data_IF_104289312914
#
_entry.id   IF_104289312914
#
_cell.length_a   1.000
_cell.length_b   1.000
_cell.length_c   1.000
_cell.angle_alpha   90.00
_cell.angle_beta   90.00
_cell.angle_gamma   90.00
#
_symmetry.space_group_name_H-M   'P 1'
#
loop_
_entity.id
_entity.type
_entity.pdbx_description
1 polymer ?
#
# COMPACT_ATOMS: atom_id res chain seq x y z
N UNK A 1 -25.10 -21.62 -34.35
CA UNK A 1 -23.59 -21.64 -34.69
C UNK A 1 -22.94 -22.04 -33.77
N UNK A 2 -22.53 -23.32 -33.47
CA UNK A 2 -21.50 -23.53 -32.07
C UNK A 2 -20.03 -22.26 -31.92
N UNK A 3 -20.16 -22.16 -30.61
CA UNK A 3 -19.12 -21.51 -30.30
C UNK A 3 -17.80 -22.77 -30.03
N UNK A 4 -16.65 -22.09 -30.25
CA UNK A 4 -15.75 -23.53 -30.29
C UNK A 4 -15.33 -23.67 -28.88
N UNK A 5 -15.36 -24.95 -28.63
CA UNK A 5 -14.93 -25.72 -27.36
C UNK A 5 -13.41 -25.08 -26.92
N UNK A 6 -12.94 -24.86 -27.98
CA UNK A 6 -11.36 -23.72 -27.36
C UNK A 6 -11.49 -22.53 -26.63
N UNK A 7 -12.23 -21.95 -26.72
CA UNK A 7 -12.53 -20.65 -26.00
C UNK A 7 -13.00 -20.91 -24.94
N UNK A 8 -14.17 -21.78 -24.29
CA UNK A 8 -14.27 -22.44 -23.18
C UNK A 8 -13.49 -22.72 -22.48
N UNK A 9 -12.49 -23.46 -22.81
CA UNK A 9 -11.10 -24.20 -22.37
C UNK A 9 -10.48 -23.01 -21.92
N UNK A 10 -9.91 -21.37 -22.52
CA UNK A 10 -9.17 -21.01 -22.28
C UNK A 10 -9.52 -19.79 -21.25
N UNK A 11 -11.34 -19.38 -20.95
CA UNK A 11 -11.92 -18.71 -20.01
C UNK A 11 -11.88 -19.80 -18.71
N UNK A 12 -11.92 -20.96 -19.06
CA UNK A 12 -11.72 -21.78 -17.91
C UNK A 12 -10.32 -22.11 -17.52
N UNK A 13 -9.30 -22.09 -18.19
CA UNK A 13 -7.64 -21.92 -18.21
C UNK A 13 -7.69 -21.05 -17.43
N UNK A 14 -7.93 -19.27 -17.69
CA UNK A 14 -7.36 -18.46 -16.75
C UNK A 14 -8.06 -18.01 -15.37
N UNK A 15 -9.08 -18.69 -15.59
CA UNK A 15 -10.32 -18.78 -13.99
C UNK A 15 -9.71 -19.86 -12.96
N UNK A 16 -9.45 -20.87 -13.64
CA UNK A 16 -8.91 -21.62 -12.94
C UNK A 16 -7.56 -21.66 -12.19
N UNK A 17 -6.52 -20.77 -12.79
CA UNK A 17 -5.39 -20.71 -12.18
C UNK A 17 -5.18 -19.61 -11.25
N UNK A 18 -6.42 -18.81 -10.82
CA UNK A 18 -6.56 -17.85 -10.29
C UNK A 18 -7.11 -18.14 -8.07
N UNK A 19 -7.09 -19.60 -8.45
CA UNK A 19 -7.36 -20.52 -7.30
C UNK A 19 -6.43 -20.95 -6.99
N UNK A 20 -5.09 -20.36 -5.71
CA UNK A 20 -4.01 -19.88 -5.37
C UNK A 20 -2.99 -21.27 -4.37
N UNK A 21 -4.26 -22.66 -4.54
CA UNK A 21 -3.05 -23.13 -3.48
C UNK A 21 -1.73 -24.17 -4.16
N UNK A 22 -1.08 -24.40 -5.20
CA UNK A 22 -0.68 -25.07 -6.11
C UNK A 22 0.70 -24.58 -7.22
N UNK A 23 0.77 -22.98 -6.84
CA UNK A 23 1.89 -22.55 -7.74
C UNK A 23 2.93 -22.64 -7.16
N UNK A 24 3.83 -22.81 -6.10
CA UNK A 24 4.98 -23.48 -5.69
C UNK A 24 6.00 -23.85 -6.47
N UNK A 25 5.54 -25.08 -7.70
CA UNK A 25 6.78 -25.58 -8.45
C UNK A 25 6.52 -24.67 -9.60
N UNK A 26 8.33 -24.07 -9.73
CA UNK A 26 8.49 -23.85 -11.01
C UNK A 26 8.86 -22.88 -12.25
N UNK A 27 9.49 -21.70 -12.14
CA UNK A 27 9.80 -20.94 -13.23
C UNK A 27 10.06 -21.37 -14.77
N UNK A 28 10.10 -22.70 -14.75
CA UNK A 28 10.18 -23.64 -16.05
C UNK A 28 8.56 -24.20 -16.57
N UNK A 29 7.83 -23.89 -16.18
CA UNK A 29 6.12 -24.13 -16.43
C UNK A 29 5.72 -22.85 -17.28
N UNK A 30 6.44 -21.46 -16.48
CA UNK A 30 5.98 -20.16 -16.76
C UNK A 30 6.34 -19.99 -17.82
N UNK A 31 7.27 -19.82 -18.24
CA UNK A 31 8.15 -20.04 -19.48
C UNK A 31 7.91 -20.73 -20.59
N UNK A 32 6.92 -21.71 -20.60
CA UNK A 32 6.97 -22.79 -21.75
C UNK A 32 5.57 -21.87 -21.87
N UNK A 33 5.19 -21.44 -20.79
CA UNK A 33 3.45 -21.37 -20.81
C UNK A 33 3.56 -19.80 -21.58
N UNK A 34 4.61 -18.90 -21.83
CA UNK A 34 5.03 -17.56 -21.94
C UNK A 34 5.36 -17.95 -23.47
N UNK A 35 6.00 -18.53 -24.02
CA UNK A 35 6.11 -19.35 -25.49
C UNK A 35 5.26 -19.47 -25.88
N UNK A 36 4.17 -20.39 -25.18
CA UNK A 36 2.90 -20.98 -26.21
C UNK A 36 2.00 -19.99 -26.66
N UNK A 37 1.58 -19.02 -25.37
CA UNK A 37 0.98 -17.43 -25.81
C UNK A 37 1.87 -17.04 -27.02
N UNK A 38 2.71 -16.69 -26.78
CA UNK A 38 3.48 -16.10 -28.02
C UNK A 38 3.34 -16.80 -29.58
N UNK A 39 3.57 -17.89 -29.02
CA UNK A 39 3.61 -18.93 -30.58
C UNK A 39 2.42 -18.81 -31.28
N UNK A 40 1.24 -19.27 -30.49
CA UNK A 40 -0.53 -19.62 -30.36
C UNK A 40 -0.93 -17.80 -31.17
N UNK A 41 -0.49 -17.17 -30.81
CA UNK A 41 -0.75 -16.09 -31.31
C UNK A 41 0.11 -14.49 -32.10
N UNK A 42 0.97 -15.41 -32.72
CA UNK A 42 2.13 -14.75 -33.44
C UNK A 42 2.82 -13.28 -32.78
N UNK A 43 2.51 -13.22 -31.34
CA UNK A 43 2.75 -11.48 -31.08
C UNK A 43 3.69 -10.99 -31.22
N UNK A 44 4.97 -11.72 -31.55
CA UNK A 44 6.00 -11.23 -31.87
C UNK A 44 6.27 -10.20 -33.67
N UNK A 45 5.01 -10.64 -34.15
CA UNK A 45 5.03 -9.68 -35.52
C UNK A 45 3.80 -8.66 -35.67
N UNK A 46 3.14 -8.51 -34.38
CA UNK A 46 2.12 -7.36 -34.16
C UNK A 46 2.40 -5.95 -34.14
N UNK A 47 2.48 -5.25 -34.63
CA UNK A 47 2.53 -3.65 -34.15
C UNK A 47 1.43 -2.97 -33.72
N UNK A 48 0.85 -2.35 -33.08
CA UNK A 48 0.17 -1.16 -33.58
C UNK A 48 -0.83 -0.53 -34.61
N UNK A 49 0.14 -0.67 -35.47
CA UNK A 49 -0.11 -0.03 -37.08
C UNK A 49 -0.57 -1.10 -37.92
N UNK A 50 -0.75 -2.65 -37.58
CA UNK A 50 -0.92 -3.70 -38.03
C UNK A 50 -2.00 -4.31 -37.50
N UNK A 51 -2.81 -3.82 -36.75
CA UNK A 51 -3.91 -4.23 -35.78
C UNK A 51 -5.46 -3.32 -36.20
N UNK A 52 -5.25 -2.33 -36.41
CA UNK A 52 -6.37 -1.59 -37.01
C UNK A 52 -6.88 -2.31 -38.19
N UNK A 53 -6.79 -3.11 -38.60
CA UNK A 53 -7.34 -4.02 -40.24
C UNK A 53 -7.65 -5.66 -39.83
N UNK A 54 -7.52 -5.75 -38.29
CA UNK A 54 -8.22 -7.24 -38.25
C UNK A 54 -9.45 -7.77 -37.78
N UNK A 55 -10.16 -7.70 -38.10
CA UNK A 55 -11.48 -8.01 -37.60
C UNK A 55 -11.59 -8.53 -36.68
N UNK A 56 -13.25 -8.03 -35.84
CA UNK A 56 -13.19 -8.64 -34.38
C UNK A 56 -13.54 -10.14 -34.61
N UNK A 57 -13.51 -10.66 -33.47
CA UNK A 57 -13.39 -10.80 -32.02
C UNK A 57 -11.25 -10.05 -31.96
N UNK A 58 -10.63 -10.52 -32.73
CA UNK A 58 -8.92 -11.05 -32.70
C UNK A 58 -8.49 -9.65 -32.00
N UNK A 59 -8.48 -8.24 -31.98
CA UNK A 59 -8.09 -7.34 -31.11
C UNK A 59 -8.61 -7.53 -29.67
N UNK A 60 -9.71 -8.10 -29.29
CA UNK A 60 -9.97 -7.91 -27.42
C UNK A 60 -8.70 -9.22 -27.50
N UNK A 61 -9.00 -10.16 -28.09
CA UNK A 61 -7.91 -11.70 -27.84
C UNK A 61 -6.26 -11.03 -27.46
N UNK A 62 -5.95 -10.43 -28.54
CA UNK A 62 -4.63 -9.75 -28.34
C UNK A 62 -4.38 -9.02 -26.93
N UNK A 63 -5.37 -8.25 -26.82
CA UNK A 63 -4.98 -7.08 -26.30
C UNK A 63 -5.35 -7.82 -24.61
N UNK A 64 -6.66 -9.07 -24.32
CA UNK A 64 -6.99 -9.91 -22.82
C UNK A 64 -4.99 -10.64 -22.78
N UNK A 65 -4.02 -11.16 -23.79
CA UNK A 65 -3.63 -12.11 -23.63
C UNK A 65 -2.57 -10.81 -23.59
N UNK A 66 -2.01 -9.77 -23.91
CA UNK A 66 -1.03 -8.63 -23.10
C UNK A 66 -1.15 -8.36 -21.87
N UNK A 67 -2.62 -8.34 -21.59
CA UNK A 67 -2.84 -7.86 -20.05
C UNK A 67 -2.56 -9.13 -19.18
N UNK A 68 -3.14 -10.67 -20.01
CA UNK A 68 -2.45 -11.66 -18.97
C UNK A 68 -1.35 -11.67 -18.78
N UNK A 69 -0.29 -11.08 -19.57
CA UNK A 69 1.05 -11.50 -19.86
C UNK A 69 1.67 -10.84 -19.21
N UNK A 70 1.46 -9.70 -18.57
CA UNK A 70 1.54 -8.37 -17.68
C UNK A 70 1.26 -8.73 -16.15
N UNK A 71 0.49 -9.12 -16.07
CA UNK A 71 0.14 -9.75 -14.62
C UNK A 71 1.37 -11.02 -14.27
N UNK A 72 1.57 -11.55 -15.55
CA UNK A 72 2.26 -12.49 -14.67
C UNK A 72 4.03 -12.31 -14.93
N UNK A 73 4.15 -11.04 -15.94
CA UNK A 73 5.59 -10.39 -15.61
C UNK A 73 5.89 -9.71 -14.32
N UNK A 74 4.41 -9.28 -14.18
CA UNK A 74 4.76 -8.40 -12.53
C UNK A 74 5.36 -9.48 -11.21
N UNK A 75 4.79 -10.63 -11.41
CA UNK A 75 4.98 -11.64 -10.63
C UNK A 75 5.67 -12.06 -10.61
N UNK A 76 6.75 -11.98 -11.56
CA UNK A 76 8.16 -12.64 -11.89
C UNK A 76 8.72 -11.55 -11.54
N UNK A 77 9.08 -10.36 -11.07
CA UNK A 77 9.49 -8.92 -11.16
C UNK A 77 10.01 -8.32 -12.21
N UNK A 78 9.77 -8.84 -13.48
CA UNK A 78 10.23 -8.50 -15.03
C UNK A 78 9.30 -7.41 -15.28
N UNK A 79 9.81 -5.99 -14.64
CA UNK A 79 9.03 -4.91 -14.79
C UNK A 79 9.52 -3.94 -16.07
N UNK A 80 10.21 -4.33 -16.36
CA UNK A 80 10.70 -3.58 -17.56
C UNK A 80 9.70 -4.29 -18.80
N UNK A 81 9.66 -5.73 -19.36
CA UNK A 81 8.76 -6.91 -19.90
C UNK A 81 7.13 -6.44 -19.34
N UNK A 82 6.79 -6.18 -18.30
CA UNK A 82 5.21 -6.20 -17.50
C UNK A 82 5.17 -4.71 -18.66
N UNK A 83 6.18 -3.55 -18.70
CA UNK A 83 5.92 -2.49 -19.08
C UNK A 83 5.80 -2.18 -20.53
N UNK A 84 6.52 -3.17 -20.85
CA UNK A 84 6.35 -3.34 -22.35
C UNK A 84 5.06 -4.07 -23.01
N UNK A 85 5.00 -4.79 -22.58
CA UNK A 85 3.10 -5.81 -22.70
C UNK A 85 2.34 -4.76 -22.27
N UNK A 86 1.93 -4.40 -20.87
CA UNK A 86 1.11 -3.27 -20.54
C UNK A 86 0.62 -2.04 -21.56
N UNK A 87 1.55 -1.41 -22.02
CA UNK A 87 1.69 -0.21 -22.95
C UNK A 87 0.81 -0.71 -24.47
N UNK A 88 1.14 -2.04 -24.95
CA UNK A 88 0.64 -2.86 -25.81
C UNK A 88 -0.47 -3.01 -25.87
N UNK A 89 -1.04 -3.25 -24.39
CA UNK A 89 -2.51 -3.60 -24.29
C UNK A 89 -3.46 -2.09 -24.36
N UNK A 90 -2.46 -1.91 -23.92
CA UNK A 90 -3.32 -0.03 -23.45
C UNK A 90 -3.48 0.69 -25.13
N UNK A 91 -2.30 0.32 -26.21
CA UNK A 91 -2.45 0.95 -27.25
C UNK A 91 -3.68 0.11 -28.22
N UNK A 92 -3.65 -1.37 -27.76
CA UNK A 92 -4.80 -1.58 -29.13
C UNK A 92 -6.64 -1.60 -28.83
N UNK A 93 -6.70 -0.94 -26.88
CA UNK A 93 -8.32 -0.84 -26.80
C UNK A 93 -8.19 0.95 -27.06
N UNK A 94 -9.66 0.51 -27.21
CA UNK A 94 -10.09 1.57 -27.37
C UNK A 94 -10.83 2.70 -26.06
N UNK A 95 -10.48 1.93 -25.23
CA UNK A 95 -10.94 2.02 -23.66
C UNK A 95 -9.98 1.15 -23.02
N UNK A 96 -9.12 1.96 -22.63
CA UNK A 96 -8.42 1.05 -20.79
C UNK A 96 -8.81 0.85 -20.30
N UNK A 97 -8.51 -0.66 -19.90
CA UNK A 97 -9.83 -1.58 -18.38
C UNK A 97 -8.79 -0.97 -17.60
N UNK A 98 -9.67 -1.15 -17.02
CA UNK A 98 -9.08 -0.77 -14.91
C UNK A 98 -7.72 -1.67 -14.43
N UNK A 99 -7.33 -3.14 -15.26
CA UNK A 99 -6.69 -4.17 -14.93
C UNK A 99 -5.25 -3.17 -15.92
N UNK A 100 -5.52 -2.64 -16.73
CA UNK A 100 -4.29 -2.63 -17.60
C UNK A 100 -3.72 -1.19 -16.84
N UNK A 101 -4.36 0.09 -16.41
CA UNK A 101 -4.32 1.47 -15.29
C UNK A 101 -3.27 0.33 -14.30
N UNK A 102 -3.96 -0.37 -13.64
CA UNK A 102 -3.47 -1.07 -12.26
C UNK A 102 -1.71 -1.41 -12.34
N UNK A 103 -1.85 -2.49 -13.70
CA UNK A 103 -0.38 -3.04 -13.99
C UNK A 103 0.32 -2.32 -14.89
N UNK A 104 0.05 -0.96 -15.43
CA UNK A 104 0.77 -0.03 -15.71
C UNK A 104 1.25 1.02 -15.10
N UNK A 105 0.29 1.32 -13.88
CA UNK A 105 0.74 1.71 -12.62
C UNK A 105 2.05 0.83 -11.72
N UNK A 106 2.01 -0.12 -11.69
CA UNK A 106 3.28 -1.52 -11.23
C UNK A 106 3.98 -1.75 -11.94
N UNK A 107 4.06 -1.85 -13.32
CA UNK A 107 5.16 -1.67 -14.12
C UNK A 107 6.35 -0.87 -14.04
N UNK A 108 5.87 0.99 -13.95
CA UNK A 108 6.24 2.17 -13.86
C UNK A 108 6.83 2.28 -12.84
N UNK A 109 6.06 1.42 -11.66
CA UNK A 109 6.85 1.75 -10.23
C UNK A 109 8.11 0.99 -9.80
N UNK A 110 7.87 -0.14 -10.79
CA UNK A 110 9.10 -1.41 -10.71
C UNK A 110 10.17 -1.19 -11.42
N UNK A 111 10.26 -0.07 -12.42
CA UNK A 111 11.03 0.47 -13.41
C UNK A 111 11.89 1.30 -12.58
N UNK A 112 11.22 2.10 -11.18
CA UNK A 112 11.77 3.24 -11.22
C UNK A 112 11.38 4.34 -11.46
N UNK A 113 10.23 4.38 -12.01
CA UNK A 113 9.66 5.66 -12.86
C UNK A 113 8.21 5.81 -12.21
N UNK A 114 8.49 6.18 -10.80
CA UNK A 114 7.67 6.50 -9.56
C UNK A 114 7.07 8.35 -9.94
N UNK A 115 8.21 8.98 -9.84
CA UNK A 115 7.48 10.21 -10.25
C UNK A 115 6.73 10.53 -11.36
N UNK A 116 7.54 9.95 -12.53
CA UNK A 116 6.39 10.06 -14.15
C UNK A 116 5.04 9.24 -13.81
N UNK A 117 5.22 8.02 -13.49
CA UNK A 117 4.03 7.76 -13.33
C UNK A 117 2.81 8.60 -12.63
N UNK A 118 3.11 9.19 -11.31
CA UNK A 118 2.17 10.18 -10.32
C UNK A 118 2.00 11.58 -11.28
N UNK A 119 3.14 11.89 -11.77
CA UNK A 119 2.65 13.30 -13.23
C UNK A 119 1.65 12.57 -13.85
N UNK A 120 1.58 11.64 -14.16
CA UNK A 120 0.40 10.83 -15.46
C UNK A 120 -0.40 10.74 -14.72
N UNK A 121 -0.90 9.71 -13.69
CA UNK A 121 -1.97 9.92 -12.99
C UNK A 121 -2.74 11.10 -12.54
N UNK A 122 -2.04 11.86 -12.08
CA UNK A 122 -2.73 13.33 -12.28
C UNK A 122 -3.26 14.03 -12.99
N UNK A 123 -2.24 14.01 -14.15
CA UNK A 123 -2.56 14.34 -15.92
C UNK A 123 -4.26 14.12 -16.40
N UNK A 124 -4.37 12.57 -16.13
CA UNK A 124 -5.78 11.78 -16.34
C UNK A 124 -6.43 12.62 -15.16
N UNK A 125 -6.51 12.15 -13.55
CA UNK A 125 -7.85 12.98 -12.84
C UNK A 125 -7.90 14.08 -13.53
N UNK A 126 -7.26 14.93 -13.87
CA UNK A 126 -7.33 16.31 -14.53
C UNK A 126 -7.71 17.74 -13.04
N UNK A 127 -7.21 16.62 -11.82
CA UNK A 127 -6.83 17.57 -10.87
C UNK A 127 -5.35 18.25 -10.31
N UNK A 128 -5.24 18.89 -9.01
CA UNK A 128 -4.31 18.67 -8.64
C UNK A 128 -3.60 18.40 -7.15
N UNK A 129 -2.33 18.57 -6.43
CA UNK A 129 -2.45 18.07 -5.51
C UNK A 129 -3.02 18.94 -4.41
N UNK A 130 -3.68 18.46 -3.35
CA UNK A 130 -3.80 19.62 -2.13
C UNK A 130 -3.38 19.54 -1.07
N UNK A 131 -2.42 19.11 -1.20
CA UNK A 131 -1.58 18.77 0.60
C UNK A 131 -0.71 19.53 0.10
N UNK A 132 -0.83 20.38 1.80
CA UNK A 132 0.12 21.13 1.88
C UNK A 132 0.54 20.68 3.54
N UNK A 133 1.53 19.64 3.80
CA UNK A 133 1.61 19.29 5.08
C UNK A 133 2.42 20.86 5.82
N UNK A 134 1.77 20.86 7.05
CA UNK A 134 2.70 22.38 8.13
C UNK A 134 3.65 21.41 9.06
N UNK A 135 4.21 22.27 9.09
CA UNK A 135 5.31 21.72 11.29
C UNK A 135 3.92 21.55 12.18
N UNK A 136 4.24 20.68 12.91
CA UNK A 136 2.84 20.81 13.66
C UNK A 136 3.58 22.15 14.97
N UNK A 137 3.14 22.73 14.88
CA UNK A 137 2.63 23.81 16.02
C UNK A 137 2.96 24.03 17.59
N UNK A 138 2.37 23.19 18.06
CA UNK A 138 2.47 22.48 19.46
C UNK A 138 3.55 21.60 19.64
N UNK A 139 4.86 22.39 20.46
CA UNK A 139 5.81 21.33 20.61
C UNK A 139 5.36 20.39 21.55
N UNK A 140 5.77 19.33 21.40
CA UNK A 140 6.49 17.52 22.35
C UNK A 140 4.88 16.85 22.47
N UNK A 141 3.79 17.19 22.28
CA UNK A 141 2.44 16.68 22.24
C UNK A 141 2.39 15.73 21.42
N UNK A 142 2.25 14.60 21.14
CA UNK A 142 2.48 13.32 20.19
C UNK A 142 1.26 12.71 20.53
N UNK A 143 0.04 12.28 19.46
CA UNK A 143 -1.16 11.22 19.63
C UNK A 143 -0.75 10.30 18.32
N UNK A 144 -0.86 9.43 18.85
CA UNK A 144 -0.87 7.88 18.33
C UNK A 144 -2.29 7.60 17.91
N UNK A 145 -2.42 6.97 16.61
CA UNK A 145 -3.62 6.65 15.74
C UNK A 145 -3.09 5.23 15.00
N UNK A 146 -4.20 4.70 15.11
CA UNK A 146 -4.43 3.30 14.26
C UNK A 146 -5.90 3.05 13.47
N UNK A 147 -5.64 2.23 12.63
CA UNK A 147 -7.37 2.00 12.07
C UNK A 147 -7.50 0.79 12.52
N UNK A 148 -8.81 0.36 12.59
CA UNK A 148 -9.12 -1.23 12.25
C UNK A 148 -10.88 -1.52 11.86
N UNK A 149 -10.56 -2.26 11.01
CA UNK A 149 -12.01 -2.03 10.10
C UNK A 149 -12.08 -3.69 9.72
N UNK A 150 -13.50 -4.06 10.01
CA UNK A 150 -13.81 -4.86 9.89
C UNK A 150 -13.27 -6.14 10.82
N UNK A 151 -12.87 -7.60 10.67
CA UNK A 151 -12.67 -8.80 10.92
C UNK A 151 -11.49 -9.34 10.90
N UNK A 152 -10.34 -8.77 10.00
CA UNK A 152 -9.11 -8.84 9.17
C UNK A 152 -7.99 -8.59 10.61
N UNK A 153 -8.20 -7.73 12.06
CA UNK A 153 -7.82 -7.61 13.04
C UNK A 153 -8.86 -7.79 13.99
N UNK A 154 -8.32 -8.30 15.03
CA UNK A 154 -9.09 -7.92 16.13
C UNK A 154 -8.44 -6.93 17.73
N UNK A 155 -9.79 -6.77 17.74
CA UNK A 155 -9.09 -5.96 19.36
C UNK A 155 -7.65 -5.88 19.96
N UNK A 156 -7.62 -7.16 20.27
CA UNK A 156 -6.22 -7.55 20.55
C UNK A 156 -4.95 -6.87 19.61
N UNK A 157 -5.16 -6.63 18.39
CA UNK A 157 -4.36 -5.99 17.83
C UNK A 157 -4.30 -4.43 18.32
N UNK A 158 -5.11 -3.68 18.37
CA UNK A 158 -5.47 -2.83 19.15
C UNK A 158 -4.57 -2.37 20.31
N UNK A 159 -5.26 -3.21 21.43
CA UNK A 159 -4.65 -3.49 23.12
C UNK A 159 -2.93 -3.42 22.90
N UNK A 160 -2.54 -4.29 22.09
CA UNK A 160 -1.10 -4.92 22.08
C UNK A 160 -0.39 -3.77 21.04
N UNK A 161 -0.97 -2.88 20.72
CA UNK A 161 -0.18 -1.72 20.10
C UNK A 161 -0.21 -0.64 21.00
N UNK A 162 -1.42 -0.52 22.07
CA UNK A 162 -1.08 0.54 22.79
C UNK A 162 -0.73 -0.01 24.32
N UNK A 163 -0.60 -1.29 24.58
CA UNK A 163 0.85 -1.94 25.48
C UNK A 163 2.30 -1.54 25.25
N UNK A 164 2.08 -1.90 23.95
CA UNK A 164 3.54 -1.66 23.08
C UNK A 164 4.18 -0.12 23.46
N UNK A 165 3.01 1.00 23.01
CA UNK A 165 3.03 2.57 23.47
C UNK A 165 3.30 2.83 24.27
N UNK A 166 2.51 2.11 25.65
CA UNK A 166 2.74 2.64 26.97
C UNK A 166 4.28 2.56 27.61
N UNK A 167 4.56 0.99 27.72
CA UNK A 167 5.42 0.31 28.10
C UNK A 167 6.64 1.70 27.41
N UNK A 168 6.98 1.68 26.21
CA UNK A 168 8.20 2.78 25.50
C UNK A 168 7.97 4.44 26.18
N UNK A 169 6.71 4.63 26.23
CA UNK A 169 6.52 5.85 25.72
C UNK A 169 5.49 6.91 27.23
N UNK A 170 5.57 6.19 27.66
CA UNK A 170 4.63 6.33 29.55
C UNK A 170 3.17 5.72 29.16
N UNK A 171 2.95 6.25 30.80
CA UNK A 171 1.72 5.78 31.02
C UNK A 171 0.38 6.65 30.32
N UNK A 172 0.85 7.93 30.23
CA UNK A 172 -0.18 9.23 29.96
C UNK A 172 -0.49 9.11 28.30
N UNK A 173 0.18 7.94 27.41
CA UNK A 173 0.02 7.75 25.84
C UNK A 173 -1.18 8.03 25.47
N UNK A 174 -1.37 8.62 24.39
CA UNK A 174 -2.93 8.79 23.92
C UNK A 174 -2.76 8.00 22.55
N UNK A 175 -3.71 7.14 22.23
CA UNK A 175 -4.06 6.20 21.10
C UNK A 175 -5.86 6.36 20.92
N UNK A 176 -5.70 6.90 19.86
CA UNK A 176 -7.01 6.96 18.80
C UNK A 176 -6.91 6.17 17.86
N UNK A 177 -7.85 4.97 17.88
CA UNK A 177 -8.45 4.02 17.04
C UNK A 177 -9.52 4.35 16.38
N UNK A 178 -9.29 4.59 15.02
CA UNK A 178 -10.37 4.60 14.08
C UNK A 178 -10.81 3.52 13.69
N UNK A 179 -12.26 2.86 14.79
CA UNK A 179 -12.77 1.68 14.06
C UNK A 179 -14.54 1.93 13.99
N UNK A 180 -15.27 0.72 13.40
CA UNK A 180 -16.66 1.12 13.54
C UNK A 180 -17.15 -0.22 15.05
N UNK A 181 -16.10 -0.80 14.97
CA UNK A 181 -16.14 -1.97 16.36
C UNK A 181 -15.21 -2.04 17.65
N UNK A 182 -16.17 -1.74 18.57
CA UNK A 182 -15.16 -1.02 19.66
C UNK A 182 -15.33 -2.26 20.73
N UNK A 183 -15.72 -3.17 20.42
CA UNK A 183 -15.83 -4.53 21.18
C UNK A 183 -14.61 -4.88 21.74
N UNK A 184 -14.19 -5.62 22.76
CA UNK A 184 -12.76 -5.98 23.66
C UNK A 184 -11.87 -4.92 22.99
N UNK A 185 -11.86 -3.65 23.00
CA UNK A 185 -10.92 -2.56 22.32
C UNK A 185 -10.83 -2.23 24.47
N UNK A 186 -9.65 -1.95 24.77
CA UNK A 186 -8.94 -1.17 26.22
C UNK A 186 -9.64 -0.12 25.88
N UNK A 187 -10.19 0.69 27.16
CA UNK A 187 -11.15 1.90 27.75
C UNK A 187 -10.48 3.20 27.92
N UNK A 188 -8.92 2.68 27.79
CA UNK A 188 -8.11 3.95 27.95
C UNK A 188 -7.82 4.56 25.63
N UNK A 189 -8.49 3.55 25.50
CA UNK A 189 -8.02 3.80 23.72
C UNK A 189 -9.45 4.78 23.70
N UNK A 190 -8.92 5.72 23.24
CA UNK A 190 -9.87 6.71 22.52
C UNK A 190 -10.12 6.23 20.87
N UNK A 191 -11.95 6.16 21.25
CA UNK A 191 -12.58 5.42 19.46
C UNK A 191 -12.79 6.78 18.81
N UNK A 192 -12.36 7.16 17.74
CA UNK A 192 -13.25 7.75 16.54
C UNK A 192 -14.16 6.87 15.70
N UNK A 193 -15.36 6.76 15.50
CA UNK A 193 -16.22 5.64 14.82
C UNK A 193 -15.97 6.54 12.72
N UNK A 194 -15.70 5.27 12.33
CA UNK A 194 -15.44 5.15 11.29
C UNK A 194 -16.98 5.15 10.22
N UNK A 195 -16.89 6.38 9.08
CA UNK A 195 -18.39 6.09 8.96
C UNK A 195 -18.83 5.17 7.67
N UNK A 196 -19.80 5.11 8.44
CA UNK A 196 -20.60 3.77 7.46
C UNK A 196 -20.73 3.93 5.78
N UNK A 197 -20.95 5.57 5.76
CA UNK A 197 -20.65 5.84 4.31
C UNK A 197 -20.03 7.11 4.10
N UNK A 198 -18.96 6.76 3.40
CA UNK A 198 -17.86 7.96 3.07
C UNK A 198 -18.47 8.96 1.80
N UNK A 199 -18.94 7.39 0.56
CA UNK A 199 -18.75 8.57 -0.75
C UNK A 199 -20.50 9.06 -0.93
N UNK A 200 -20.44 9.67 -0.76
CA UNK A 200 -22.21 10.17 -0.80
C UNK A 200 -22.84 10.31 -2.46
N UNK A 201 -21.76 9.91 -3.39
CA UNK A 201 -22.17 9.93 -4.78
C UNK A 201 -21.80 9.00 -5.71
N UNK A 202 -21.60 7.93 -4.72
CA UNK A 202 -21.46 6.79 -5.65
C UNK A 202 -22.02 5.24 -4.86
N UNK A 203 -22.22 4.02 -5.49
CA UNK A 203 -22.66 2.88 -5.34
C UNK A 203 -21.47 1.99 -4.22
N UNK A 204 -20.59 2.37 -4.15
CA UNK A 204 -19.55 1.44 -3.52
C UNK A 204 -19.06 2.26 -2.50
N UNK A 205 -18.89 1.79 -0.92
CA UNK A 205 -18.56 2.27 0.20
C UNK A 205 -16.95 2.14 0.18
N UNK A 206 -16.17 2.89 1.42
CA UNK A 206 -14.85 2.72 1.16
C UNK A 206 -14.88 1.31 1.66
N UNK A 207 -13.54 0.44 1.54
CA UNK A 207 -13.61 -1.05 2.36
C UNK A 207 -12.18 -1.07 2.20
N UNK A 208 -11.82 -1.85 3.88
CA UNK A 208 -10.30 -2.28 4.34
C UNK A 208 -9.22 -0.93 4.35
N UNK A 209 -8.20 -0.97 3.26
CA UNK A 209 -7.08 -0.09 3.51
C UNK A 209 -7.32 1.12 3.07
N UNK A 210 -8.76 1.48 2.46
CA UNK A 210 -8.96 3.10 1.58
C UNK A 210 -9.33 3.55 2.81
N UNK A 211 -10.14 3.05 4.17
CA UNK A 211 -9.69 3.75 5.57
C UNK A 211 -9.15 4.72 6.42
N UNK A 212 -7.74 3.76 6.32
CA UNK A 212 -6.25 4.59 6.22
C UNK A 212 -6.85 5.91 5.60
N UNK A 213 -7.21 6.54 5.07
CA UNK A 213 -7.37 7.88 4.42
C UNK A 213 -8.63 9.03 5.55
N UNK A 214 -9.51 8.28 5.85
CA UNK A 214 -10.13 8.81 6.99
C UNK A 214 -9.29 9.66 8.10
N UNK A 215 -8.34 8.76 8.36
CA UNK A 215 -7.39 9.49 9.56
C UNK A 215 -6.77 10.92 9.08
N UNK A 216 -6.98 11.49 7.95
CA UNK A 216 -6.16 12.41 7.17
C UNK A 216 -7.87 13.45 7.62
N UNK A 217 -8.53 13.20 7.86
CA UNK A 217 -10.38 13.87 7.61
C UNK A 217 -10.26 15.20 8.46
N UNK A 218 -10.33 16.60 8.32
CA UNK A 218 -10.68 17.47 9.48
C UNK A 218 -11.91 17.21 10.48
N UNK A 219 -12.22 16.50 9.76
CA UNK A 219 -13.71 16.33 10.17
C UNK A 219 -13.69 16.13 11.90
N UNK A 220 -12.57 14.85 12.07
CA UNK A 220 -12.42 14.83 13.88
C UNK A 220 -11.40 15.49 14.68
N UNK A 221 -10.80 17.03 14.18
CA UNK A 221 -10.30 17.99 14.73
C UNK A 221 -10.98 18.68 16.04
N UNK A 222 -12.87 18.74 16.12
CA UNK A 222 -13.31 19.26 17.06
C UNK A 222 -13.42 17.90 17.72
N UNK A 223 -13.57 16.63 17.23
CA UNK A 223 -13.76 15.48 18.25
C UNK A 223 -12.72 15.06 19.29
N UNK A 224 -11.39 15.16 18.70
CA UNK A 224 -10.27 14.82 19.18
C UNK A 224 -8.80 16.01 19.74
N UNK A 225 -9.97 17.60 19.66
CA UNK A 225 -9.44 18.70 20.42
C UNK A 225 -7.98 19.14 19.52
N UNK A 226 -7.05 20.50 20.34
CA UNK A 226 -6.38 20.99 20.09
C UNK A 226 -5.12 20.29 20.34
N UNK A 227 -4.79 19.48 21.17
CA UNK A 227 -3.73 18.22 21.24
C UNK A 227 -3.49 17.60 19.45
N UNK A 228 -5.00 17.16 18.98
CA UNK A 228 -5.09 16.61 17.98
C UNK A 228 -4.61 17.71 16.49
N UNK A 229 -5.37 18.32 16.90
CA UNK A 229 -5.26 19.49 15.62
C UNK A 229 -3.84 20.24 15.29
N UNK A 230 -3.12 20.28 16.49
CA UNK A 230 -1.78 21.13 16.36
C UNK A 230 -0.88 20.47 16.90
N UNK A 231 -0.83 18.92 16.98
CA UNK A 231 0.19 18.36 17.51
C UNK A 231 0.65 17.43 16.55
N UNK A 232 1.30 16.39 17.36
CA UNK A 232 1.80 15.44 15.79
C UNK A 232 1.58 14.55 16.09
N UNK A 233 0.83 13.66 15.32
CA UNK A 233 -0.22 12.28 15.12
C UNK A 233 0.80 11.54 14.17
N UNK A 234 1.11 10.49 14.68
CA UNK A 234 1.87 9.24 14.41
C UNK A 234 0.58 8.08 14.16
N UNK A 235 0.73 7.95 12.90
CA UNK A 235 -0.32 6.96 12.23
C UNK A 235 1.04 5.07 12.20
N UNK A 236 0.37 3.89 13.06
CA UNK A 236 1.00 3.03 13.20
C UNK A 236 0.29 2.16 12.46
N UNK A 237 0.10 1.33 11.33
CA UNK A 237 -0.48 0.12 10.64
C UNK A 237 -0.43 -1.15 12.24
N UNK A 238 -2.13 -1.88 12.25
CA UNK A 238 -2.33 -2.66 13.31
C UNK A 238 -1.20 -3.75 13.41
N UNK A 239 -0.44 -4.25 12.48
CA UNK A 239 0.74 -5.46 12.87
C UNK A 239 1.50 -5.07 12.42
N UNK A 240 2.11 -4.46 13.80
CA UNK A 240 3.46 -3.41 14.03
C UNK A 240 3.45 -4.03 15.67
N UNK A 241 4.79 -3.73 16.12
CA UNK A 241 5.69 -4.26 17.05
C UNK A 241 5.96 -3.05 17.59
N UNK A 242 5.96 -2.61 19.08
CA UNK A 242 6.63 -1.32 19.63
C UNK A 242 7.69 -2.03 20.33
N UNK A 243 9.37 -1.64 20.02
CA UNK A 243 10.43 -1.82 20.79
C UNK A 243 11.28 -0.74 21.07
N UNK A 244 10.71 0.34 21.00
CA UNK A 244 11.33 1.71 22.10
C UNK A 244 10.28 2.75 22.19
N UNK A 245 11.42 3.84 22.96
CA UNK A 245 10.51 5.16 22.78
C UNK A 245 10.27 5.46 21.09
N UNK A 246 9.29 6.40 21.10
CA UNK A 246 9.70 7.27 19.18
C UNK A 246 9.93 8.39 19.50
N UNK A 247 10.01 9.13 20.42
CA UNK A 247 10.48 10.57 20.58
C UNK A 247 11.12 11.06 19.55
N UNK A 248 12.42 10.44 19.35
CA UNK A 248 13.26 10.95 18.01
C UNK A 248 13.17 10.94 17.20
N UNK A 249 12.21 9.65 16.99
CA UNK A 249 11.78 9.38 15.21
C UNK A 249 10.84 10.77 14.98
N UNK A 250 9.70 11.18 16.02
CA UNK A 250 8.75 12.48 15.50
C UNK A 250 9.60 13.78 15.75
N UNK A 251 10.81 13.80 16.44
CA UNK A 251 11.55 14.71 16.57
C UNK A 251 12.61 15.10 14.68
N UNK A 252 12.83 14.33 14.81
CA UNK A 252 13.05 14.09 13.51
C UNK A 252 12.48 14.62 12.20
N UNK A 253 11.31 14.84 12.18
CA UNK A 253 10.40 14.90 11.19
C UNK A 253 10.04 16.74 11.33
N UNK A 254 10.38 16.78 9.62
CA UNK A 254 9.74 18.43 9.14
C UNK A 254 8.66 18.36 9.33
N UNK A 255 8.06 18.51 8.45
CA UNK A 255 6.74 18.25 8.43
C UNK A 255 5.65 16.87 8.25
N UNK A 256 6.37 15.98 7.25
CA UNK A 256 6.03 14.67 7.03
C UNK A 256 7.00 13.19 7.33
N UNK A 257 6.88 12.65 7.88
CA UNK A 257 7.54 11.60 8.13
C UNK A 257 7.23 10.13 7.30
N UNK A 258 7.69 9.27 6.34
CA UNK A 258 7.08 8.68 5.65
C UNK A 258 8.19 7.27 5.51
N UNK A 259 8.04 5.90 5.93
CA UNK A 259 9.00 4.75 5.53
C UNK A 259 9.49 4.97 4.02
N UNK A 260 10.48 4.97 3.49
CA UNK A 260 11.28 4.82 1.78
C UNK A 260 11.03 3.03 1.56
N UNK A 261 10.93 2.45 1.00
CA UNK A 261 10.51 0.94 0.22
C UNK A 261 11.52 0.46 -0.43
N UNK A 262 12.94 1.27 -0.30
CA UNK A 262 14.13 0.76 -0.73
C UNK A 262 14.50 -0.22 0.13
N UNK A 263 14.58 -1.60 0.05
CA UNK A 263 14.82 -2.93 1.08
C UNK A 263 14.18 -3.69 1.93
N UNK A 264 12.85 -2.83 1.68
CA UNK A 264 11.45 -3.53 2.23
C UNK A 264 10.95 -4.42 1.55
N UNK A 265 11.03 -6.22 1.78
CA UNK A 265 10.74 -7.26 1.05
C UNK A 265 9.45 -7.36 1.16
N UNK A 266 8.08 -5.99 1.53
CA UNK A 266 7.21 -6.70 0.71
C UNK A 266 7.01 -5.13 -0.34
N UNK A 267 7.91 -4.64 -0.64
CA UNK A 267 7.39 -3.45 -1.73
C UNK A 267 8.99 -3.15 -2.93
N UNK A 268 10.40 -3.41 -1.85
CA UNK A 268 11.65 -2.50 -2.76
C UNK A 268 11.09 -2.27 -3.75
N UNK A 269 11.13 -0.79 -3.83
CA UNK A 269 10.77 0.10 -4.57
C UNK A 269 11.49 1.31 -4.57
N UNK A 270 12.61 1.61 -5.26
CA UNK A 270 13.32 2.65 -5.43
C UNK A 270 12.39 4.43 -5.50
N UNK A 271 12.64 4.94 -4.37
CA UNK A 271 11.53 6.19 -4.41
C UNK A 271 10.04 6.34 -3.97
N UNK A 272 10.06 4.60 -3.49
CA UNK A 272 8.47 4.87 -3.03
C UNK A 272 8.26 5.10 -1.41
N UNK A 273 6.96 5.02 -1.17
CA UNK A 273 6.54 5.34 -0.05
C UNK A 273 5.75 4.40 0.91
N UNK A 274 6.15 3.71 1.95
CA UNK A 274 4.95 2.89 2.62
C UNK A 274 4.34 3.72 4.01
N UNK A 275 3.17 3.66 4.18
CA UNK A 275 2.21 4.04 4.97
C UNK A 275 2.44 3.42 6.35
N UNK A 276 3.02 2.47 6.34
CA UNK A 276 2.82 1.74 7.44
C UNK A 276 3.33 2.28 9.11
N UNK A 277 3.85 3.52 8.71
CA UNK A 277 3.78 4.28 9.95
C UNK A 277 3.68 5.45 9.55
N UNK A 278 3.34 6.54 9.52
CA UNK A 278 3.16 7.95 9.05
C UNK A 278 3.29 9.50 10.35
N UNK A 279 3.95 9.84 10.16
CA UNK A 279 4.57 10.79 10.97
C UNK A 279 3.87 12.43 10.35
N UNK A 280 3.02 12.98 11.03
CA UNK A 280 2.76 14.12 10.31
C UNK A 280 2.42 15.44 11.65
N UNK A 281 2.09 16.75 11.07
CA UNK A 281 1.81 17.52 11.76
C UNK A 281 -0.01 17.88 11.33
N UNK A 282 -0.36 19.26 11.69
CA UNK A 282 -1.20 19.96 10.21
C UNK A 282 -1.25 19.75 8.93
N UNK A 283 -2.34 20.03 8.10
CA UNK A 283 -2.47 20.25 6.81
C UNK A 283 -2.95 19.13 5.86
N UNK A 284 -3.47 17.93 6.57
CA UNK A 284 -3.03 16.89 5.90
C UNK A 284 -4.71 16.17 5.25
N UNK A 285 -5.79 16.69 5.08
CA UNK A 285 -6.89 16.72 4.82
C UNK A 285 -7.01 16.66 3.52
N UNK A 286 -6.17 17.27 2.30
CA UNK A 286 -6.51 17.27 0.81
C UNK A 286 -6.12 15.60 0.85
N UNK A 287 -5.21 14.56 1.62
CA UNK A 287 -5.39 13.07 0.97
C UNK A 287 -6.97 12.83 1.13
N UNK A 288 -7.37 12.97 2.00
CA UNK A 288 -8.75 12.35 2.28
C UNK A 288 -9.56 13.03 1.21
N UNK A 289 -9.87 14.25 1.28
CA UNK A 289 -10.59 14.76 0.56
C UNK A 289 -10.58 14.98 -1.13
N UNK A 290 -9.06 15.10 -1.58
CA UNK A 290 -8.62 14.42 -2.72
C UNK A 290 -9.62 13.12 -3.35
N UNK A 291 -9.13 12.03 -2.19
CA UNK A 291 -9.43 10.39 -2.79
C UNK A 291 -11.24 10.42 -2.45
N UNK A 292 -11.53 11.35 -1.41
CA UNK A 292 -13.46 11.28 -1.45
C UNK A 292 -13.96 11.80 -2.76
N UNK A 293 -13.38 13.32 -3.24
CA UNK A 293 -13.56 13.45 -4.72
C UNK A 293 -13.34 12.20 -6.03
N UNK A 294 -12.36 11.56 -5.92
CA UNK A 294 -11.97 11.07 -7.08
C UNK A 294 -11.85 9.74 -7.06
N UNK A 295 -12.29 9.00 -5.56
CA UNK A 295 -12.63 8.16 -6.05
C UNK A 295 -12.99 7.02 -6.82
N UNK A 296 -13.76 7.29 -7.87
CA UNK A 296 -14.31 6.33 -9.09
C UNK A 296 -13.37 6.19 -10.12
N UNK A 297 -12.34 7.43 -10.36
CA UNK A 297 -11.19 7.37 -10.97
C UNK A 297 -9.82 7.10 -10.64
N UNK A 298 -9.53 7.11 -9.35
CA UNK A 298 -8.46 6.33 -8.16
C UNK A 298 -8.72 4.98 -8.16
N UNK A 299 -9.66 4.58 -7.86
CA UNK A 299 -9.79 3.08 -7.60
C UNK A 299 -10.21 2.45 -9.10
N UNK A 300 -9.89 2.75 -10.14
CA UNK A 300 -9.48 2.23 -11.40
C UNK A 300 -8.51 2.37 -11.87
N UNK A 301 -7.39 3.41 -11.31
CA UNK A 301 -6.14 3.60 -11.59
C UNK A 301 -5.11 2.94 -10.60
N UNK A 302 -5.46 2.98 -9.52
CA UNK A 302 -4.26 2.36 -8.57
C UNK A 302 -5.38 1.86 -7.39
N UNK A 303 -4.47 0.41 -7.10
CA UNK A 303 -5.30 -0.70 -6.09
C UNK A 303 -4.76 -0.22 -4.81
N UNK A 304 -3.70 0.38 -4.53
CA UNK A 304 -3.42 0.36 -3.00
C UNK A 304 -3.06 2.02 -2.31
N UNK A 305 -3.64 2.04 -1.03
CA UNK A 305 -3.62 3.43 -0.45
C UNK A 305 -2.30 4.05 -0.20
N UNK A 306 -0.55 3.39 -0.23
CA UNK A 306 0.09 3.96 -0.59
C UNK A 306 0.31 4.48 -2.01
N UNK A 307 -0.64 4.01 -2.79
CA UNK A 307 0.06 4.56 -4.40
C UNK A 307 -1.02 5.66 -4.29
N UNK A 308 -1.56 6.33 -3.76
CA UNK A 308 -2.30 7.06 -3.16
C UNK A 308 -1.75 8.38 -2.65
N UNK A 309 -1.13 7.78 -1.30
CA UNK A 309 -0.80 8.59 -0.71
C UNK A 309 0.47 9.14 -1.43
N UNK A 310 1.23 8.58 -1.97
CA UNK A 310 2.50 9.32 -3.27
C UNK A 310 2.33 9.90 -4.03
N UNK A 311 1.17 9.39 -4.63
CA UNK A 311 0.16 10.85 -5.74
C UNK A 311 0.16 11.94 -4.85
N UNK A 312 -0.30 11.89 -3.52
CA UNK A 312 -0.31 12.92 -3.00
C UNK A 312 1.03 13.83 -2.42
N UNK A 313 1.67 13.02 -2.25
CA UNK A 313 2.94 13.47 -0.86
C UNK A 313 4.71 13.40 -1.43
N UNK A 314 4.20 12.68 -2.70
CA UNK A 314 5.98 12.95 -3.41
C UNK A 314 6.40 13.85 -3.68
N UNK A 315 7.31 14.34 -3.44
CA UNK A 315 8.12 15.80 -3.54
C UNK A 315 7.55 17.21 -3.51
N UNK A 316 6.34 16.53 -2.65
CA UNK A 316 6.08 17.75 -1.86
C UNK A 316 6.97 18.51 -0.75
N UNK A 317 7.32 19.59 -0.54
CA UNK A 317 8.14 20.23 0.73
C UNK A 317 8.01 20.04 2.24
N UNK A 318 9.14 19.62 2.98
CA UNK A 318 9.16 18.72 4.14
C UNK A 318 8.82 17.38 4.60
N UNK A 319 8.83 16.26 3.26
CA UNK A 319 8.88 15.18 3.45
C UNK A 319 10.12 14.73 4.15
N UNK A 320 10.22 13.38 5.05
CA UNK A 320 11.17 13.03 5.72
C UNK A 320 11.26 11.89 5.74
N UNK A 321 12.28 10.88 5.81
CA UNK A 321 12.09 9.07 5.58
C UNK A 321 12.21 9.24 7.03
N UNK A 322 11.67 8.27 7.82
CA UNK A 322 11.62 8.04 9.42
C UNK A 322 12.70 6.89 9.57
N UNK A 323 13.40 6.97 10.98
CA UNK A 323 14.33 6.07 11.35
C UNK A 323 13.56 5.49 12.33
N UNK A 324 14.49 4.26 12.67
CA UNK A 324 14.27 3.41 14.14
C UNK A 324 12.49 2.91 13.37
N UNK A 325 12.79 2.39 12.61
CA UNK A 325 11.43 1.81 11.77
C UNK A 325 12.07 0.59 10.80
N UNK A 326 11.65 -0.58 11.17
CA UNK A 326 11.86 -1.33 10.25
C UNK A 326 10.83 -2.76 9.84
N UNK A 327 11.03 -3.53 8.45
CA UNK A 327 10.09 -4.29 8.09
C UNK A 327 10.61 -5.61 8.86
N UNK A 328 10.16 -6.35 9.31
CA UNK A 328 10.42 -7.85 10.13
C UNK A 328 11.14 -9.06 8.60
N UNK A 329 10.66 -8.72 8.03
CA UNK A 329 10.86 -9.75 6.86
C UNK A 329 12.20 -9.19 6.34
N UNK A 330 12.49 -8.18 6.51
CA UNK A 330 13.80 -7.10 6.10
C UNK A 330 15.31 -7.80 6.82
N UNK A 331 14.26 -7.82 8.40
CA UNK A 331 15.40 -8.24 9.30
C UNK A 331 15.85 -9.55 9.21
N UNK A 332 14.66 -10.61 9.17
CA UNK A 332 14.54 -12.15 9.01
C UNK A 332 16.04 -12.43 7.91
N UNK A 333 15.72 -11.46 6.68
CA UNK A 333 16.63 -11.91 5.85
C UNK A 333 17.98 -10.96 5.87
N UNK A 334 18.11 -10.81 6.81
CA UNK A 334 19.64 -9.97 6.98
C UNK A 334 19.65 -8.70 6.05
N UNK A 335 18.41 -8.17 5.43
CA UNK A 335 18.28 -6.98 4.68
C UNK A 335 18.45 -5.66 5.24
N UNK A 336 19.50 -5.37 5.62
CA UNK A 336 19.33 -3.83 6.24
C UNK A 336 19.42 -2.48 5.49
N UNK A 337 18.16 -1.91 5.49
CA UNK A 337 18.13 -0.88 4.42
C UNK A 337 19.36 0.43 4.83
N UNK A 338 19.83 1.05 3.83
CA UNK A 338 20.75 2.19 3.58
C UNK A 338 22.06 1.66 4.76
N UNK A 339 22.90 0.90 4.57
CA UNK A 339 24.00 0.54 4.06
C UNK A 339 24.94 0.84 5.82
N UNK A 340 24.36 1.13 6.93
CA UNK A 340 25.01 0.91 8.19
C UNK A 340 24.11 -0.11 9.35
N UNK A 341 25.03 -0.50 10.40
CA UNK A 341 24.58 -1.28 11.19
C UNK A 341 24.56 -2.90 10.43
N UNK A 342 25.90 -3.93 10.92
CA UNK A 342 26.15 -4.85 10.51
C UNK A 342 25.36 -5.84 11.71
N UNK A 343 24.73 -5.33 12.46
CA UNK A 343 24.29 -6.18 13.49
C UNK A 343 22.87 -7.09 13.40
N UNK A 344 22.73 -8.13 13.96
CA UNK A 344 21.34 -8.69 13.78
C UNK A 344 20.54 -7.87 14.65
N UNK A 345 19.25 -8.27 14.73
CA UNK A 345 17.88 -8.05 15.49
C UNK A 345 18.16 -8.08 16.95
N UNK A 346 19.43 -9.23 17.63
CA UNK A 346 19.61 -8.79 19.11
C UNK A 346 20.35 -7.91 19.93
N UNK A 347 20.70 -7.14 19.02
CA UNK A 347 21.28 -5.35 19.13
C UNK A 347 20.73 -4.38 18.78
N UNK A 348 19.62 -4.63 18.37
CA UNK A 348 18.87 -3.71 18.02
C UNK A 348 18.53 -2.01 18.97
N UNK A 349 19.66 -1.80 19.35
CA UNK A 349 19.46 -0.42 19.88
C UNK A 349 19.51 0.85 19.20
N UNK A 350 18.35 1.30 18.73
CA UNK A 350 17.64 2.85 18.13
C UNK A 350 16.25 1.79 17.25
N UNK A 351 16.06 0.77 16.92
CA UNK A 351 14.84 0.13 16.51
C UNK A 351 13.36 0.72 17.04
N UNK A 352 12.90 1.72 16.65
CA UNK A 352 11.51 2.25 17.88
C UNK A 352 10.41 0.78 17.31
N UNK A 353 10.23 0.58 16.21
CA UNK A 353 9.17 0.16 15.49
C UNK A 353 9.69 -1.26 14.44
N UNK A 354 8.92 -2.60 14.79
CA UNK A 354 9.01 -3.30 13.64
C UNK A 354 7.63 -3.76 13.00
N UNK A 355 7.53 -3.28 11.67
CA UNK A 355 6.61 -3.51 10.73
C UNK A 355 6.19 -4.50 10.70
N UNK A 356 4.88 -5.56 9.94
CA UNK A 356 4.85 -6.73 9.61
C UNK A 356 4.07 -6.65 8.72
N UNK A 357 4.06 -6.07 7.30
CA UNK A 357 3.02 -5.79 6.29
C UNK A 357 2.73 -7.46 5.81
N UNK A 358 3.76 -8.04 5.68
CA UNK A 358 3.90 -9.37 5.05
C UNK A 358 3.01 -10.36 6.37
N UNK A 359 3.36 -11.92 5.59
CA UNK A 359 3.55 -12.96 6.72
C UNK A 359 4.47 -13.28 7.24
N UNK A 360 5.18 -14.35 8.43
CA UNK A 360 4.15 -14.22 9.54
C UNK A 360 3.72 -12.55 9.90
N UNK A 361 2.33 -12.84 10.59
CA UNK A 361 2.03 -11.70 11.82
C UNK A 361 2.35 -11.97 12.99
N UNK A 362 2.66 -10.75 13.71
CA UNK A 362 3.58 -10.68 15.30
C UNK A 362 3.14 -11.73 15.90
N UNK A 363 1.20 -12.36 16.17
CA UNK A 363 1.17 -13.64 17.06
C UNK A 363 1.41 -14.61 16.10
N UNK A 364 2.39 -14.84 15.01
CA UNK A 364 2.11 -15.87 14.36
C UNK A 364 3.59 -16.58 14.49
N UNK A 365 4.73 -15.83 15.20
CA UNK A 365 5.94 -15.35 14.97
C UNK A 365 6.49 -16.93 16.07
N UNK A 366 7.57 -17.30 15.60
CA UNK A 366 7.87 -17.96 16.98
C UNK A 366 9.22 -17.33 17.59
N UNK A 367 9.77 -16.50 17.17
CA UNK A 367 11.10 -15.13 17.93
C UNK A 367 10.13 -15.16 18.91
N UNK A 368 11.46 -15.48 20.09
CA UNK A 368 11.11 -14.93 21.58
C UNK A 368 10.83 -13.82 21.57
N UNK A 369 11.59 -12.54 20.96
CA UNK A 369 11.56 -11.28 21.19
C UNK A 369 10.75 -10.84 21.02
N UNK A 370 9.85 -11.37 19.66
CA UNK A 370 8.15 -10.93 18.79
C UNK A 370 7.12 -11.17 20.07
N UNK A 371 7.41 -12.27 20.23
CA UNK A 371 6.27 -13.08 21.55
C UNK A 371 6.47 -11.82 22.68
N UNK A 372 7.70 -11.75 23.26
CA UNK A 372 7.62 -10.92 24.45
C UNK A 372 7.27 -9.27 24.13
N UNK A 373 7.74 -9.38 23.15
CA UNK A 373 7.27 -7.62 22.75
C UNK A 373 5.29 -7.26 22.33
N UNK A 374 4.92 -8.56 21.84
CA UNK A 374 3.34 -8.75 21.45
C UNK A 374 2.76 -9.25 22.29
N UNK A 375 2.65 -9.47 23.16
CA UNK A 375 2.11 -10.60 24.03
C UNK A 375 2.32 -9.64 25.45
N UNK A 376 2.76 -9.03 25.67
CA UNK A 376 3.36 -8.19 26.70
C UNK A 376 3.16 -8.76 28.09
N UNK A 377 4.09 -9.20 28.28
CA UNK A 377 4.53 -9.41 29.76
C UNK A 377 4.92 -8.49 31.03
#
# INVERSE_FOLDING_TARGET
MLFPKELQCRYNLASSYLDTSSLQSSSSNFLTLLSRAKSIYRLQSFTPSTLVNIPQPYPLIIQSTYSSLTSISLKSQSYSTALSYVKTSMELSKKVDKEDYFNYNLAMRGVGKIEEVVEEMWGILGGERRVKPTKAIGGTVVTYCCVKYGTKYGANYVNNLFNGLRRYNGADVRLVCFTEDREGIDEDVEIVELPEKIFKRQRRDMCGWWYKAYIFSGAHNEELGESWEDGWKVYIDLDSVILGGLREMVEGVDRLGVLDTEGMVNEDRKGGFNSSVVVWGGGMDGIYDGLVDEFEKVGRMIYKFDHWFEMCTLGVEGVSVLRGVREFMSCRDGIFNNGRDEEGLEEAVGVGIVTFPLRPKPHECEEEWVRAAWDGD
#
